data_IF_047822984242
#
_entry.id   IF_047822984242
#
_cell.length_a   1.000
_cell.length_b   1.000
_cell.length_c   1.000
_cell.angle_alpha   90.00
_cell.angle_beta   90.00
_cell.angle_gamma   90.00
#
_symmetry.space_group_name_H-M   'P 1'
#
loop_
_entity.id
_entity.type
_entity.pdbx_description
1 polymer ?
#
# COMPACT_ATOMS: atom_id res chain seq x y z
N UNK A 1 -19.53 3.46 -14.95
CA UNK A 1 -18.40 4.40 -14.75
C UNK A 1 -17.14 2.90 -14.23
N UNK A 2 -16.42 2.66 -12.72
CA UNK A 2 -15.61 1.78 -12.70
C UNK A 2 -16.18 0.64 -12.43
N UNK A 3 -17.42 -0.02 -12.12
CA UNK A 3 -18.25 -1.08 -12.20
C UNK A 3 -18.63 -1.46 -13.43
N UNK A 4 -18.51 -0.64 -14.27
CA UNK A 4 -19.18 -0.38 -15.49
C UNK A 4 -18.09 -0.81 -16.53
N UNK A 5 -16.78 -1.21 -16.17
CA UNK A 5 -15.75 -1.40 -17.35
C UNK A 5 -14.84 -0.20 -17.55
N UNK A 6 -16.22 1.08 -17.55
CA UNK A 6 -15.43 2.95 -18.07
C UNK A 6 -14.04 3.12 -17.68
N UNK A 7 -12.80 2.74 -17.39
CA UNK A 7 -11.80 2.78 -16.87
C UNK A 7 -11.21 4.27 -17.15
N UNK A 8 -10.89 4.26 -18.57
CA UNK A 8 -10.43 5.91 -18.68
C UNK A 8 -11.83 7.13 -18.41
N UNK A 9 -12.94 6.64 -18.77
CA UNK A 9 -14.00 7.81 -17.94
C UNK A 9 -13.98 7.84 -16.79
N UNK A 10 -13.50 6.66 -15.81
CA UNK A 10 -13.36 7.01 -14.50
C UNK A 10 -12.22 7.60 -13.98
N UNK A 11 -11.22 7.59 -14.42
CA UNK A 11 -9.90 8.26 -14.12
C UNK A 11 -10.22 9.60 -14.67
N UNK A 12 -10.75 9.91 -15.56
CA UNK A 12 -11.08 11.55 -16.08
C UNK A 12 -11.95 12.27 -15.23
N UNK A 13 -12.70 11.97 -14.72
CA UNK A 13 -13.62 12.36 -13.64
C UNK A 13 -13.03 12.30 -11.92
N UNK A 14 -12.28 11.40 -11.93
CA UNK A 14 -11.75 11.01 -10.49
C UNK A 14 -10.58 12.46 -10.59
N UNK A 15 -9.88 12.64 -11.76
CA UNK A 15 -8.88 13.95 -12.13
C UNK A 15 -9.62 15.39 -11.95
N UNK A 16 -11.01 15.49 -12.69
CA UNK A 16 -11.48 16.55 -12.87
C UNK A 16 -12.02 17.00 -11.29
N UNK A 17 -12.17 15.89 -10.55
CA UNK A 17 -12.97 15.82 -8.99
C UNK A 17 -11.68 16.58 -8.07
N UNK A 18 -10.58 15.96 -8.61
CA UNK A 18 -9.22 16.47 -7.70
C UNK A 18 -8.47 17.85 -8.06
N UNK A 19 -9.07 18.07 -9.65
CA UNK A 19 -8.98 19.95 -9.71
C UNK A 19 -9.49 20.28 -9.18
N UNK A 20 -10.77 20.40 -8.69
CA UNK A 20 -11.44 21.10 -7.79
C UNK A 20 -11.57 20.92 -6.02
N UNK A 21 -11.01 19.58 -5.68
CA UNK A 21 -11.25 19.38 -4.49
C UNK A 21 -9.75 18.14 -4.24
N UNK A 22 -8.96 18.62 -4.59
CA UNK A 22 -7.10 18.15 -4.39
C UNK A 22 -7.28 17.46 -2.81
N UNK A 23 -7.71 17.42 -1.71
CA UNK A 23 -7.76 17.07 -0.43
C UNK A 23 -9.13 15.48 -0.32
N UNK A 24 -9.21 15.38 -1.31
CA UNK A 24 -10.41 14.11 -1.66
C UNK A 24 -9.69 12.85 -1.82
N UNK A 25 -9.57 12.45 -0.27
CA UNK A 25 -9.11 11.09 -0.27
C UNK A 25 -9.27 10.06 -0.84
N UNK A 26 -10.66 9.42 -0.82
CA UNK A 26 -11.85 8.76 -1.60
C UNK A 26 -11.14 8.33 -3.05
N UNK A 27 -10.72 10.00 -3.74
CA UNK A 27 -10.46 9.87 -5.49
C UNK A 27 -8.99 9.63 -5.48
N UNK A 28 -8.14 9.77 -4.68
CA UNK A 28 -6.49 9.17 -4.25
C UNK A 28 -6.35 8.06 -4.66
N UNK A 29 -7.82 7.46 -3.01
CA UNK A 29 -7.85 6.09 -3.41
C UNK A 29 -7.57 4.89 -4.43
N UNK A 30 -9.08 5.38 -4.98
CA UNK A 30 -9.12 4.57 -6.19
C UNK A 30 -8.09 4.94 -7.46
N UNK A 31 -7.57 6.46 -7.78
CA UNK A 31 -6.73 6.63 -8.40
C UNK A 31 -5.61 5.74 -8.40
N UNK A 32 -4.96 5.60 -6.59
CA UNK A 32 -4.14 4.53 -6.68
C UNK A 32 -4.34 3.21 -7.20
N UNK A 33 -5.94 2.45 -7.16
CA UNK A 33 -6.53 1.40 -7.03
C UNK A 33 -6.42 1.04 -8.80
N UNK A 34 -6.74 2.01 -9.50
CA UNK A 34 -6.55 1.94 -10.84
C UNK A 34 -5.51 1.98 -11.36
N UNK A 35 -4.62 3.24 -10.99
CA UNK A 35 -3.17 2.83 -11.73
C UNK A 35 -1.95 1.11 -10.91
N UNK A 36 -3.07 0.73 -9.87
CA UNK A 36 -1.82 -0.79 -9.80
C UNK A 36 -2.62 -1.56 -10.71
N UNK A 37 -4.26 -1.55 -10.96
CA UNK A 37 -4.41 -2.39 -12.01
C UNK A 37 -4.20 -2.13 -13.14
N UNK A 38 -3.19 -0.80 -13.76
CA UNK A 38 -2.53 -1.18 -15.31
C UNK A 38 -1.20 -0.92 -15.01
N UNK A 39 -0.87 -1.89 -13.59
CA UNK A 39 0.83 -2.20 -13.63
C UNK A 39 1.82 -0.68 -13.28
N UNK A 40 1.01 0.53 -12.80
CA UNK A 40 1.96 2.01 -12.44
C UNK A 40 1.81 1.90 -11.48
N UNK A 41 2.83 1.06 -10.75
CA UNK A 41 3.09 1.32 -9.59
C UNK A 41 4.03 2.31 -9.29
N UNK A 42 4.45 3.82 -10.12
CA UNK A 42 5.41 4.80 -9.61
C UNK A 42 3.66 5.74 -9.65
N UNK A 43 2.86 5.48 -10.11
CA UNK A 43 1.51 6.69 -10.31
C UNK A 43 0.47 6.28 -9.29
N UNK A 44 0.71 4.73 -8.79
CA UNK A 44 -0.38 4.73 -7.63
C UNK A 44 0.89 4.61 -6.11
N UNK A 45 1.76 4.24 -6.28
CA UNK A 45 2.65 5.06 -4.76
C UNK A 45 2.54 6.46 -4.57
N UNK A 46 2.04 7.24 -5.60
CA UNK A 46 1.88 9.11 -5.30
C UNK A 46 0.74 9.15 -5.10
N UNK A 47 -0.17 8.31 -5.69
CA UNK A 47 -1.98 8.70 -5.23
C UNK A 47 -2.55 8.01 -4.02
N UNK A 48 -1.55 7.03 -3.60
CA UNK A 48 -2.01 6.24 -2.01
C UNK A 48 -0.94 7.27 -0.92
N UNK A 49 0.16 7.61 -1.44
CA UNK A 49 0.97 8.59 -0.83
C UNK A 49 0.22 9.95 -0.13
N UNK A 50 -0.59 10.53 -1.10
CA UNK A 50 -1.21 11.50 -0.80
C UNK A 50 -2.36 11.33 -0.22
N UNK A 51 -3.02 10.04 -0.38
CA UNK A 51 -4.10 9.59 0.63
C UNK A 51 -3.83 9.91 1.91
N UNK A 52 -2.78 8.98 2.37
CA UNK A 52 -2.11 8.78 3.24
C UNK A 52 -1.86 9.84 4.51
N UNK A 53 -0.73 11.08 3.47
CA UNK A 53 -0.82 12.26 3.89
C UNK A 53 -1.51 12.70 4.63
N UNK A 54 -2.73 12.64 3.75
CA UNK A 54 -3.93 13.74 4.13
C UNK A 54 -4.55 13.15 5.24
N UNK A 55 -4.40 11.65 5.58
CA UNK A 55 -5.30 10.89 6.61
C UNK A 55 -4.26 11.10 8.20
N UNK A 56 -3.11 11.46 7.91
CA UNK A 56 -1.80 11.36 8.81
C UNK A 56 -2.49 12.89 9.57
N UNK A 57 -2.28 13.54 8.02
CA UNK A 57 -2.26 15.08 8.80
C UNK A 57 -4.08 15.37 9.41
N UNK A 58 -5.02 15.02 8.91
CA UNK A 58 -6.18 14.63 9.47
C UNK A 58 -6.29 14.32 11.07
N UNK A 59 -5.57 13.09 11.43
CA UNK A 59 -5.82 12.19 12.78
C UNK A 59 -4.49 13.25 13.38
N UNK A 60 -3.45 14.42 13.53
CA UNK A 60 -2.46 15.28 13.72
C UNK A 60 -1.91 14.50 15.05
N UNK A 61 -2.47 14.76 16.26
CA UNK A 61 -1.48 14.28 18.13
C UNK A 61 -2.73 13.21 18.10
N UNK A 62 -3.56 12.58 17.40
CA UNK A 62 -4.54 11.98 18.19
C UNK A 62 -4.18 11.00 18.77
N UNK A 63 -4.27 10.59 20.19
CA UNK A 63 -3.99 9.64 21.23
C UNK A 63 -4.72 8.41 21.24
N UNK A 64 -5.35 8.35 20.55
CA UNK A 64 -6.57 7.08 19.97
C UNK A 64 -6.51 6.51 19.23
N UNK A 65 -7.44 5.55 18.78
CA UNK A 65 -7.52 4.92 17.54
C UNK A 65 -8.23 5.56 16.18
N UNK A 66 -8.24 5.15 15.49
CA UNK A 66 -8.64 5.23 14.10
C UNK A 66 -9.07 3.82 13.63
N UNK A 67 -10.24 3.20 14.22
CA UNK A 67 -10.42 2.19 13.76
C UNK A 67 -11.44 2.23 11.92
N UNK A 68 -11.06 1.10 11.24
CA UNK A 68 -11.10 0.73 10.01
C UNK A 68 -12.46 0.60 9.87
N UNK A 69 -13.20 0.03 10.67
CA UNK A 69 -14.53 -0.56 11.13
C UNK A 69 -15.54 0.99 11.10
N UNK A 70 -14.93 1.86 10.92
CA UNK A 70 -15.93 3.08 10.80
C UNK A 70 -15.70 3.74 9.15
N UNK A 71 -16.66 4.21 8.64
CA UNK A 71 -16.69 4.05 6.78
C UNK A 71 -15.55 5.20 6.69
N UNK A 72 -15.42 6.74 7.30
CA UNK A 72 -15.02 7.72 7.63
C UNK A 72 -13.13 7.64 7.05
N UNK A 73 -12.80 6.43 7.98
CA UNK A 73 -11.28 5.76 7.91
C UNK A 73 -10.85 4.90 7.29
N UNK A 74 -11.94 4.61 6.44
CA UNK A 74 -11.87 3.18 5.55
C UNK A 74 -10.40 3.82 4.36
N UNK A 75 -10.68 4.59 3.79
CA UNK A 75 -9.85 5.05 2.41
C UNK A 75 -8.92 5.53 3.02
N UNK A 76 -8.56 6.06 4.25
CA UNK A 76 -7.05 6.26 5.10
C UNK A 76 -6.17 5.06 5.10
N UNK A 77 -6.99 4.23 6.02
CA UNK A 77 -6.32 2.84 5.98
C UNK A 77 -6.15 1.82 4.59
N UNK A 78 -6.73 2.08 3.36
CA UNK A 78 -7.05 1.33 1.95
C UNK A 78 -5.92 1.72 1.32
N UNK A 79 -5.56 2.93 0.99
CA UNK A 79 -4.67 3.68 0.97
C UNK A 79 -3.22 3.33 1.47
N UNK A 80 -3.51 3.34 2.82
CA UNK A 80 -2.10 3.16 3.76
C UNK A 80 -1.62 2.04 3.49
N UNK A 81 -2.60 0.71 3.35
CA UNK A 81 -2.08 -0.85 2.53
C UNK A 81 -1.69 -0.30 0.76
N UNK A 82 -2.44 0.00 0.44
CA UNK A 82 -1.71 0.49 -0.83
C UNK A 82 -0.50 0.86 -1.18
N UNK A 83 -0.11 1.86 -0.52
CA UNK A 83 1.39 2.26 -0.14
C UNK A 83 2.03 1.31 0.46
N UNK A 84 1.88 0.94 1.59
CA UNK A 84 2.80 -0.01 2.12
C UNK A 84 3.13 -1.04 0.99
N UNK A 85 2.50 -1.41 0.63
CA UNK A 85 2.90 -2.74 -0.88
C UNK A 85 3.74 -2.15 -2.02
N UNK A 86 3.19 -0.59 -2.67
CA UNK A 86 4.18 0.30 -3.33
C UNK A 86 5.39 0.26 -2.88
N UNK A 87 5.33 0.35 -1.47
CA UNK A 87 7.08 1.08 -0.98
C UNK A 87 7.93 -0.31 -1.26
N UNK A 88 7.57 -1.43 -0.46
CA UNK A 88 8.09 -2.84 -1.24
C UNK A 88 8.59 -3.00 -1.93
N UNK A 89 7.43 -3.13 -2.92
CA UNK A 89 7.20 -3.57 -4.73
C UNK A 89 9.01 -2.25 -4.66
N UNK A 90 9.20 -1.37 -4.66
CA UNK A 90 10.01 -0.75 -4.89
C UNK A 90 11.35 -0.92 -3.55
N UNK A 91 11.27 -1.46 -3.26
CA UNK A 91 12.37 -1.42 -2.71
C UNK A 91 12.88 -0.94 -1.23
N UNK A 92 11.55 -0.22 -1.05
CA UNK A 92 11.59 0.96 0.21
C UNK A 92 10.83 0.85 1.52
N UNK A 93 11.75 -0.51 2.00
CA UNK A 93 11.34 -1.74 2.91
C UNK A 93 10.89 -0.75 4.35
N UNK A 94 12.22 0.29 4.73
CA UNK A 94 12.37 0.72 5.71
C UNK A 94 10.59 2.02 5.85
N UNK A 95 10.20 2.59 4.47
CA UNK A 95 9.34 3.54 4.58
C UNK A 95 7.98 2.77 4.83
N UNK A 96 8.13 1.55 4.74
CA UNK A 96 6.75 0.71 4.16
C UNK A 96 6.69 -0.01 5.50
N UNK A 97 7.42 -0.37 6.65
CA UNK A 97 7.26 -0.72 7.76
C UNK A 97 7.24 0.47 8.55
N UNK A 98 7.24 2.02 8.13
CA UNK A 98 6.76 3.02 9.08
C UNK A 98 5.36 2.93 8.89
N UNK A 99 5.08 3.11 7.32
CA UNK A 99 3.64 3.33 7.25
C UNK A 99 2.58 2.32 7.93
N UNK A 100 3.04 1.10 7.66
CA UNK A 100 2.27 -0.10 8.60
C UNK A 100 2.23 -0.28 10.02
N UNK A 101 3.33 0.23 10.59
CA UNK A 101 3.25 0.69 12.28
C UNK A 101 2.29 1.64 12.55
N UNK A 102 2.38 2.16 12.10
CA UNK A 102 1.37 3.89 11.79
C UNK A 102 -0.28 3.48 11.70
N UNK A 103 -0.28 2.40 10.79
CA UNK A 103 -1.46 2.03 10.22
C UNK A 103 -2.28 0.91 11.62
N UNK A 104 -1.19 0.22 11.76
CA UNK A 104 -0.94 -1.02 13.41
C UNK A 104 -1.76 0.19 14.49
N UNK A 105 -0.56 1.22 14.71
CA UNK A 105 -1.30 1.87 16.26
C UNK A 105 -2.67 2.22 15.85
N UNK A 106 -2.87 3.12 14.61
CA UNK A 106 -4.35 3.56 14.25
C UNK A 106 -5.40 2.26 14.48
N UNK A 107 -5.63 1.17 14.08
CA UNK A 107 -6.34 0.32 14.09
C UNK A 107 -5.64 -1.06 14.82
N UNK A 108 -5.35 -1.20 16.52
CA UNK A 108 -4.76 -2.70 16.36
C UNK A 108 -5.14 -4.21 15.60
N UNK A 109 -6.50 -3.81 15.48
CA UNK A 109 -7.09 -4.89 15.18
C UNK A 109 -6.75 -5.84 13.38
N UNK A 110 -5.87 -4.68 13.27
CA UNK A 110 -5.44 -4.93 11.74
C UNK A 110 -6.65 -5.63 10.73
N UNK A 111 -7.80 -4.90 10.31
CA UNK A 111 -8.71 -6.00 9.40
C UNK A 111 -8.08 -5.90 8.51
N UNK A 112 -7.09 -5.31 7.97
CA UNK A 112 -6.87 -5.23 6.65
C UNK A 112 -5.45 -6.40 6.39
N UNK A 113 -5.20 -7.34 7.62
CA UNK A 113 -3.96 -7.82 7.59
C UNK A 113 -3.07 -6.86 6.84
N UNK A 114 -2.28 -6.19 7.57
CA UNK A 114 -1.07 -5.49 7.11
C UNK A 114 0.46 -6.28 7.87
N UNK A 115 0.10 -6.49 9.05
CA UNK A 115 1.04 -7.45 9.60
C UNK A 115 1.71 -8.72 8.79
N UNK A 116 0.37 -8.96 8.50
CA UNK A 116 0.70 -10.52 7.10
C UNK A 116 1.42 -9.81 6.45
N UNK A 117 1.02 -8.80 5.54
CA UNK A 117 1.46 -8.40 4.42
C UNK A 117 2.84 -8.22 4.59
N UNK A 118 3.42 -7.42 5.69
CA UNK A 118 4.36 -6.68 5.03
C UNK A 118 5.65 -7.97 5.57
N UNK A 119 4.89 -9.36 6.15
CA UNK A 119 5.76 -10.36 6.65
C UNK A 119 6.02 -10.79 4.76
N UNK A 120 5.07 -11.03 4.22
CA UNK A 120 5.24 -11.68 3.09
C UNK A 120 5.68 -11.14 2.25
N UNK A 121 5.96 -9.94 2.18
CA UNK A 121 6.45 -9.35 1.45
C UNK A 121 8.14 -8.82 1.68
N UNK A 122 8.55 -8.96 3.28
CA UNK A 122 9.74 -9.26 3.92
C UNK A 122 10.47 -10.50 3.17
N UNK A 123 9.71 -11.55 3.24
CA UNK A 123 9.92 -13.02 2.58
C UNK A 123 10.08 -13.20 1.34
N UNK A 124 9.44 -12.47 0.57
CA UNK A 124 9.70 -12.55 -1.37
C UNK A 124 11.00 -11.58 -1.68
N UNK A 125 11.74 -10.60 -0.83
CA UNK A 125 12.63 -10.14 -1.38
C UNK A 125 13.76 -10.99 -0.62
N UNK A 126 13.45 -12.07 0.20
CA UNK A 126 15.18 -12.86 0.51
C UNK A 126 15.51 -13.61 -0.82
N UNK A 127 16.84 -13.54 -0.87
CA UNK A 127 16.99 -14.68 -2.28
C UNK A 127 16.73 -15.87 -1.97
N UNK A 128 16.49 -16.66 -2.37
CA UNK A 128 16.27 -18.06 -1.87
C UNK A 128 17.55 -18.59 -1.51
N UNK A 129 17.95 -18.86 -0.65
CA UNK A 129 19.20 -19.87 -0.42
C UNK A 129 19.28 -20.99 -0.94
N UNK A 130 19.85 -21.04 -2.05
CA UNK A 130 19.76 -22.76 -2.78
C UNK A 130 20.50 -23.54 -2.37
N UNK A 131 20.18 -24.97 -1.61
CA UNK A 131 21.49 -25.08 -0.81
C UNK A 131 22.82 -25.47 -2.10
N UNK A 132 23.82 -25.08 -1.38
CA UNK A 132 24.96 -25.33 -2.21
C UNK A 132 25.12 -26.74 -2.40
N UNK A 133 24.82 -27.63 -3.61
CA UNK A 133 25.56 -29.11 -3.76
C UNK A 133 26.90 -29.31 -3.15
N UNK A 134 27.45 -29.64 -2.19
CA UNK A 134 28.82 -30.27 -1.92
C UNK A 134 29.12 -30.87 -2.87
N UNK A 135 29.52 -30.85 -3.88
CA UNK A 135 30.60 -31.70 -5.22
C UNK A 135 31.16 -32.90 -4.15
N UNK A 136 30.86 -34.16 -3.91
CA UNK A 136 31.75 -34.73 -3.10
C UNK A 136 33.14 -35.29 -4.43
N UNK A 137 34.10 -35.34 -4.24
CA UNK A 137 35.21 -35.61 -4.66
C UNK A 137 35.40 -36.97 -4.38
N UNK A 138 34.98 -37.79 -5.78
CA UNK A 138 35.80 -39.43 -5.80
C UNK A 138 37.44 -39.41 -5.42
N UNK A 139 37.35 -40.01 -4.09
CA UNK A 139 38.90 -40.56 -4.45
C UNK A 139 39.37 -41.88 -4.49
N UNK A 140 39.87 -41.53 -6.28
CA UNK A 140 40.80 -43.10 -6.41
C UNK A 140 42.11 -43.01 -6.49
N UNK A 141 42.22 -44.61 -6.04
CA UNK A 141 43.81 -44.86 -5.85
C UNK A 141 44.11 -45.68 -6.96
#
# INVERSE_FOLDING_TARGET
MIAAGEIEIAVDELRWLLSGCHDFVDAHRLLGELALADDDLALARGHFGIAYQLGTKAAGNLKGTLPYRLSGNQSFHESGKGLVWCLSKLGKHDLAQEVAGALLRFDPTDPLGIGQLLAELAAADQPSAAPHAEAQRPHDR
#
